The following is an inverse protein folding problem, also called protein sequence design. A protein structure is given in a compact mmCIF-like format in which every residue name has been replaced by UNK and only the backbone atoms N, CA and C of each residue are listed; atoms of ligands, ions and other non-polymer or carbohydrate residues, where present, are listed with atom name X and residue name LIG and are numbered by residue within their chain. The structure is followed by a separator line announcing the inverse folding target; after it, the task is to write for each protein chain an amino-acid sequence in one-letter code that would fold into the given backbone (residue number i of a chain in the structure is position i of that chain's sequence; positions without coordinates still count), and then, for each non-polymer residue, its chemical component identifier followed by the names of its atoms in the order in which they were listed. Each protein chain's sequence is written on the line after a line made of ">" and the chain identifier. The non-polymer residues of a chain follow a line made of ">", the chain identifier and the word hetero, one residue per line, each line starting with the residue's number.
data_IF_388808749463
#
_entry.id   IF_388808749463
#
_cell.length_a   1.000
_cell.length_b   1.000
_cell.length_c   1.000
_cell.angle_alpha   90.00
_cell.angle_beta   90.00
_cell.angle_gamma   90.00
#
_symmetry.space_group_name_H-M   'P 1'
#
loop_
_entity.id
_entity.type
_entity.pdbx_description
1 polymer ?
#
# COMPACT_ATOMS: atom_id res chain seq x y z
N UNK A 1 24.77 25.07 -54.10
CA UNK A 1 25.01 25.05 -52.81
C UNK A 1 23.51 25.32 -52.13
N UNK A 2 23.19 24.29 -51.13
CA UNK A 2 22.02 24.82 -49.92
C UNK A 2 21.92 23.75 -49.37
N UNK A 3 22.28 22.94 -48.45
CA UNK A 3 21.50 22.22 -47.73
C UNK A 3 20.55 22.24 -46.70
N UNK A 4 19.63 21.51 -46.97
CA UNK A 4 18.39 21.62 -45.81
C UNK A 4 18.71 20.92 -44.85
N UNK A 5 19.27 22.00 -43.70
CA UNK A 5 19.42 20.66 -42.56
C UNK A 5 17.72 21.22 -41.52
N UNK A 6 17.29 20.13 -41.90
CA UNK A 6 16.01 19.44 -41.10
C UNK A 6 16.45 19.26 -39.52
N UNK A 7 16.36 20.29 -38.96
CA UNK A 7 16.32 20.07 -37.29
C UNK A 7 14.96 19.62 -36.59
N UNK A 8 15.49 18.25 -36.50
CA UNK A 8 14.15 17.81 -36.20
C UNK A 8 13.98 17.87 -34.47
N UNK A 9 13.18 18.46 -34.23
CA UNK A 9 12.78 18.93 -32.66
C UNK A 9 12.22 17.84 -31.89
N UNK A 10 13.41 16.97 -30.85
CA UNK A 10 13.50 16.34 -29.69
C UNK A 10 12.53 16.96 -28.57
N UNK A 11 11.30 17.14 -28.77
CA UNK A 11 10.49 17.50 -27.30
C UNK A 11 9.54 16.56 -26.50
N UNK A 12 9.90 15.53 -27.22
CA UNK A 12 8.57 14.03 -27.00
C UNK A 12 8.55 13.46 -25.77
N UNK A 13 9.99 12.99 -25.47
CA UNK A 13 10.49 12.04 -24.69
C UNK A 13 10.06 12.04 -23.15
N UNK A 14 10.65 13.26 -22.90
CA UNK A 14 10.15 13.41 -21.11
C UNK A 14 8.79 13.55 -20.41
N UNK A 15 8.24 13.56 -20.96
CA UNK A 15 6.42 13.56 -20.63
C UNK A 15 6.26 11.61 -20.62
N UNK A 16 6.48 11.02 -21.10
CA UNK A 16 5.91 9.97 -21.01
C UNK A 16 6.67 8.92 -20.31
N UNK A 17 8.03 9.29 -19.76
CA UNK A 17 8.56 8.54 -18.70
C UNK A 17 8.26 9.16 -17.58
N UNK A 18 7.74 10.61 -17.16
CA UNK A 18 7.44 11.01 -15.92
C UNK A 18 6.01 10.38 -15.92
N UNK A 19 4.74 10.24 -16.10
CA UNK A 19 3.88 9.60 -16.20
C UNK A 19 3.79 7.87 -15.49
N UNK A 20 4.86 6.99 -16.81
CA UNK A 20 4.97 6.20 -16.34
C UNK A 20 5.74 5.70 -14.97
N UNK A 21 6.78 6.41 -14.61
CA UNK A 21 7.16 6.47 -12.95
C UNK A 21 6.55 7.12 -11.79
N UNK A 22 5.17 7.81 -12.12
CA UNK A 22 4.38 7.81 -11.09
C UNK A 22 3.10 6.62 -11.11
N UNK A 23 2.37 6.25 -12.46
CA UNK A 23 1.83 4.95 -12.60
C UNK A 23 2.52 4.16 -11.60
N UNK A 24 3.76 3.90 -11.87
CA UNK A 24 4.98 2.79 -11.06
C UNK A 24 4.84 2.81 -9.51
N UNK A 25 4.98 4.52 -9.31
CA UNK A 25 5.24 4.35 -7.49
C UNK A 25 3.73 4.21 -7.10
N UNK A 26 2.45 4.73 -7.52
CA UNK A 26 0.98 4.55 -7.14
C UNK A 26 1.08 2.80 -7.20
N UNK A 27 1.37 2.43 -7.99
CA UNK A 27 1.40 0.99 -8.49
C UNK A 27 1.54 0.29 -6.36
N UNK A 28 2.99 0.37 -6.22
CA UNK A 28 4.19 0.36 -5.34
C UNK A 28 3.32 0.33 -4.35
N UNK A 29 2.74 1.51 -3.98
CA UNK A 29 1.33 1.78 -2.53
C UNK A 29 0.57 1.03 -2.51
N UNK A 30 -0.32 1.17 -3.25
CA UNK A 30 -1.33 -0.23 -3.39
C UNK A 30 -0.92 -1.52 -3.42
N UNK A 31 0.22 -1.82 -3.66
CA UNK A 31 0.37 -3.29 -2.72
C UNK A 31 0.99 -3.21 -2.08
N UNK A 32 1.63 -1.91 -1.36
CA UNK A 32 2.23 -1.80 0.04
C UNK A 32 1.42 -1.45 1.19
N UNK A 33 -0.14 -1.14 0.66
CA UNK A 33 -1.27 -0.68 1.06
C UNK A 33 -1.91 -2.26 1.30
N UNK A 34 -2.01 -2.85 0.47
CA UNK A 34 -2.63 -3.93 0.42
C UNK A 34 -1.97 -5.25 1.35
N UNK A 35 -0.75 -4.88 1.09
CA UNK A 35 -0.23 -5.79 2.47
C UNK A 35 0.05 -5.99 3.73
N UNK A 36 -0.46 -4.49 4.44
CA UNK A 36 -0.63 -4.12 5.55
C UNK A 36 -2.05 -4.23 6.26
N UNK A 37 -2.70 -4.68 4.95
CA UNK A 37 -4.47 -4.36 4.85
C UNK A 37 -4.45 -6.29 5.18
N UNK A 38 -4.00 -6.79 4.43
CA UNK A 38 -3.88 -8.02 4.24
C UNK A 38 -3.66 -8.80 5.87
N UNK A 39 -2.56 -8.12 6.59
CA UNK A 39 -2.16 -8.71 7.88
C UNK A 39 -3.19 -8.11 8.74
N UNK A 40 -3.82 -7.05 8.91
CA UNK A 40 -4.46 -6.44 9.63
C UNK A 40 -5.97 -7.48 9.63
N UNK A 41 -6.40 -7.65 8.83
CA UNK A 41 -7.51 -8.74 8.12
C UNK A 41 -7.17 -10.13 9.12
N UNK A 42 -6.15 -10.72 8.49
CA UNK A 42 -5.54 -11.80 9.53
C UNK A 42 -5.71 -11.42 11.12
N UNK A 43 -5.24 -10.24 11.84
CA UNK A 43 -5.27 -9.90 13.26
C UNK A 43 -6.77 -9.54 13.65
N UNK A 44 -7.22 -9.17 12.61
CA UNK A 44 -8.89 -9.21 13.14
C UNK A 44 -9.72 -10.38 13.12
N UNK A 45 -9.40 -10.90 12.35
CA UNK A 45 -9.97 -12.35 12.37
C UNK A 45 -9.76 -13.64 12.95
N UNK A 46 -8.30 -13.65 13.41
CA UNK A 46 -7.56 -15.10 13.47
C UNK A 46 -7.13 -14.73 14.82
N UNK A 47 -6.52 -13.27 15.40
CA UNK A 47 -6.16 -13.08 16.85
C UNK A 47 -6.79 -12.15 17.41
N UNK A 48 -8.08 -12.15 17.37
CA UNK A 48 -9.62 -11.24 18.03
C UNK A 48 -8.45 -9.69 18.32
N UNK A 49 -7.86 -9.12 17.69
CA UNK A 49 -7.43 -7.77 17.07
C UNK A 49 -8.80 -7.23 16.69
N UNK A 50 -9.69 -6.32 16.73
CA UNK A 50 -10.81 -5.62 16.08
C UNK A 50 -10.31 -4.90 15.42
N UNK A 51 -10.12 -4.58 13.91
CA UNK A 51 -9.73 -3.36 13.05
C UNK A 51 -10.29 -2.18 12.72
N UNK A 52 -10.30 -1.04 13.07
CA UNK A 52 -11.33 -0.17 12.40
C UNK A 52 -10.73 0.30 10.88
N UNK A 53 -11.61 -0.04 9.73
CA UNK A 53 -11.43 -0.06 8.25
C UNK A 53 -10.95 1.69 8.29
N UNK A 54 -12.37 2.33 8.79
CA UNK A 54 -11.94 4.12 8.11
C UNK A 54 -10.71 4.53 8.98
N UNK A 55 -10.23 4.16 10.26
CA UNK A 55 -9.08 4.49 10.60
C UNK A 55 -7.86 4.15 9.55
N UNK A 56 -7.99 2.70 8.99
CA UNK A 56 -6.97 2.28 8.00
C UNK A 56 -6.85 3.65 6.76
N UNK A 57 -7.83 4.18 6.23
CA UNK A 57 -7.50 5.00 5.07
C UNK A 57 -7.01 6.04 5.54
N UNK A 58 -7.21 6.61 6.61
CA UNK A 58 -6.51 7.61 6.91
C UNK A 58 -4.69 7.50 7.54
N UNK A 59 -4.58 6.26 7.84
CA UNK A 59 -3.14 5.91 8.02
C UNK A 59 -1.95 5.55 6.87
N UNK A 60 -3.17 4.91 6.07
CA UNK A 60 -2.44 4.71 4.27
C UNK A 60 -1.93 6.02 3.82
N UNK A 61 -2.35 7.72 4.16
CA UNK A 61 -1.98 8.51 3.97
C UNK A 61 -0.76 9.04 4.48
N UNK A 62 -0.88 8.64 5.78
CA UNK A 62 0.50 9.28 6.58
C UNK A 62 1.68 8.07 6.22
N UNK A 63 1.03 7.08 6.35
CA UNK A 63 2.12 5.95 5.67
C UNK A 63 3.08 6.10 4.33
N UNK A 64 2.30 6.51 3.33
CA UNK A 64 2.39 6.80 2.17
C UNK A 64 3.40 8.28 1.80
N UNK A 65 2.88 9.20 2.74
CA UNK A 65 4.44 10.35 3.02
C UNK A 65 5.55 9.67 3.60
N UNK A 66 5.23 9.02 5.06
CA UNK A 66 6.40 8.46 5.47
C UNK A 66 7.27 7.38 4.39
N UNK A 67 6.75 6.76 3.68
CA UNK A 67 7.20 5.53 2.48
C UNK A 67 7.92 6.82 1.32
N UNK A 68 7.51 8.10 1.13
CA UNK A 68 8.34 8.99 0.30
C UNK A 68 7.18 8.86 -0.99
N UNK A 69 5.90 8.19 -1.02
CA UNK A 69 5.25 8.03 -1.86
C UNK A 69 4.11 9.64 -1.73
N UNK A 70 3.97 10.57 -0.90
CA UNK A 70 3.75 11.75 -1.65
C UNK A 70 2.12 11.44 -0.59
N UNK A 71 1.03 11.36 -1.43
CA UNK A 71 -0.39 11.12 -1.14
C UNK A 71 -1.20 9.97 -2.04
N UNK A 72 -2.84 9.63 -0.82
CA UNK A 72 -3.24 8.46 -1.47
C UNK A 72 -4.17 8.79 -2.57
N UNK A 73 -4.32 9.96 -3.11
CA UNK A 73 -5.39 10.40 -4.08
C UNK A 73 -5.40 10.02 -5.13
N UNK A 74 -4.43 8.97 -5.99
CA UNK A 74 -4.40 8.08 -6.87
C UNK A 74 -4.51 6.93 -6.55
N UNK A 75 -4.59 6.56 -5.38
CA UNK A 75 -4.72 5.11 -4.96
C UNK A 75 -6.23 4.78 -4.88
N UNK A 76 -6.18 2.96 -5.69
CA UNK A 76 -7.32 2.42 -6.26
C UNK A 76 -8.00 1.58 -4.68
N UNK A 77 -8.72 2.37 -4.27
CA UNK A 77 -8.85 1.18 -3.00
C UNK A 77 -9.55 -0.19 -3.40
N UNK A 78 -10.66 -0.04 -4.39
CA UNK A 78 -10.84 -1.24 -4.50
C UNK A 78 -10.23 -2.49 -4.97
N UNK A 79 -8.63 -2.10 -5.24
CA UNK A 79 -7.88 -2.93 -6.23
C UNK A 79 -7.18 -3.25 -4.44
N UNK A 80 -6.47 -2.08 -4.04
CA UNK A 80 -5.86 -2.35 -2.64
C UNK A 80 -7.16 -3.73 -1.97
N UNK A 81 -8.29 -3.00 -1.79
CA UNK A 81 -8.74 -3.99 -0.44
C UNK A 81 -9.31 -5.31 -1.55
N UNK A 82 -9.63 -6.04 -2.96
CA UNK A 82 -9.15 -6.79 -3.57
C UNK A 82 -8.03 -7.85 -3.16
N UNK A 83 -6.93 -7.09 -3.46
CA UNK A 83 -5.09 -7.57 -3.50
C UNK A 83 -5.05 -7.41 -1.96
N UNK A 84 -5.95 -7.06 -0.64
CA UNK A 84 -5.61 -7.48 0.51
C UNK A 84 -6.03 -8.18 0.92
N UNK A 85 -6.94 -9.29 0.13
CA UNK A 85 -8.53 -10.30 0.15
C UNK A 85 -7.42 -11.33 0.14
N UNK A 86 -6.70 -11.16 -1.51
CA UNK A 86 -5.72 -12.06 -1.92
C UNK A 86 -4.62 -12.51 -1.21
N UNK A 87 -4.51 -11.50 -0.59
CA UNK A 87 -3.08 -11.50 0.50
C UNK A 87 -3.39 -12.56 1.70
N UNK A 88 -4.77 -11.86 2.48
CA UNK A 88 -5.29 -12.94 3.69
C UNK A 88 -5.08 -14.19 3.17
N UNK A 89 -6.02 -14.36 2.18
CA UNK A 89 -6.18 -15.91 1.39
C UNK A 89 -5.02 -16.63 1.63
N UNK A 90 -3.73 -16.49 1.01
CA UNK A 90 -2.13 -16.49 0.89
C UNK A 90 -2.03 -16.86 2.60
N UNK A 91 -2.04 -15.59 3.44
CA UNK A 91 -2.00 -15.94 4.91
C UNK A 91 -2.32 -17.25 5.52
N UNK A 92 -3.40 -17.52 5.21
CA UNK A 92 -4.09 -19.01 5.71
C UNK A 92 -4.19 -20.02 5.09
N UNK A 93 -3.24 -20.32 3.71
CA UNK A 93 -2.42 -21.30 3.53
C UNK A 93 -1.48 -21.86 4.41
N UNK A 94 -1.17 -20.40 4.74
CA UNK A 94 0.18 -20.95 5.81
C UNK A 94 0.55 -20.71 6.92
N UNK A 95 -0.70 -20.49 7.55
CA UNK A 95 -0.73 -19.98 8.95
C UNK A 95 -2.05 -19.96 9.46
N UNK A 96 -3.08 -20.86 8.89
CA UNK A 96 -4.63 -21.12 9.30
C UNK A 96 -4.95 -20.56 10.69
N UNK A 97 -4.63 -20.70 11.87
CA UNK A 97 -4.73 -20.44 12.90
C UNK A 97 -4.25 -19.53 14.11
N UNK A 98 -3.91 -18.32 13.37
CA UNK A 98 -2.99 -17.61 14.37
C UNK A 98 -1.33 -17.44 14.56
N UNK A 99 -1.17 -18.54 13.99
CA UNK A 99 0.35 -18.49 13.98
C UNK A 99 1.25 -17.67 13.77
N UNK A 100 0.58 -16.81 13.00
CA UNK A 100 1.75 -15.07 12.78
C UNK A 100 0.92 -13.83 13.68
N UNK A 101 -0.44 -13.92 14.23
CA UNK A 101 -0.44 -13.16 15.60
C UNK A 101 1.00 -11.94 16.05
N UNK A 102 1.99 -12.86 16.76
CA UNK A 102 2.60 -12.40 17.10
C UNK A 102 3.90 -11.27 16.45
N UNK A 103 4.09 -11.82 15.21
CA UNK A 103 4.62 -11.12 13.83
C UNK A 103 4.12 -10.30 13.52
N UNK A 104 3.09 -10.45 13.36
CA UNK A 104 1.50 -9.11 12.76
C UNK A 104 1.66 -7.89 13.41
N UNK A 105 1.23 -8.39 14.58
CA UNK A 105 1.40 -7.48 15.82
C UNK A 105 2.75 -6.60 16.14
N UNK A 106 3.88 -7.37 15.96
CA UNK A 106 5.07 -6.63 15.85
C UNK A 106 5.31 -5.92 14.70
N UNK A 107 5.16 -6.13 13.53
CA UNK A 107 5.34 -5.34 12.29
C UNK A 107 4.45 -4.45 11.87
N UNK A 108 3.13 -4.45 12.54
CA UNK A 108 1.87 -3.30 12.51
C UNK A 108 2.29 -2.41 13.70
N UNK A 109 2.75 -3.02 15.06
CA UNK A 109 2.33 -2.53 16.45
C UNK A 109 3.95 -1.44 16.83
N UNK A 110 4.83 -2.03 15.89
CA UNK A 110 5.85 -1.07 16.01
C UNK A 110 6.07 0.33 14.93
N UNK A 111 4.87 0.11 13.55
CA UNK A 111 4.94 0.96 12.75
C UNK A 111 3.76 1.93 12.98
N UNK A 112 2.89 1.27 14.33
CA UNK A 112 1.16 2.01 14.30
C UNK A 112 1.08 2.13 16.04
N UNK A 113 2.12 2.61 16.81
CA UNK A 113 1.55 3.42 17.98
C UNK A 113 -0.04 2.82 18.49
N UNK A 114 -1.05 2.99 17.62
CA UNK A 114 -2.29 2.98 17.78
C UNK A 114 -3.07 2.16 17.88
N UNK A 115 -1.89 0.57 17.51
CA UNK A 115 -2.88 -0.92 18.19
C UNK A 115 -2.75 -1.37 19.45
N UNK A 116 -2.15 0.17 20.41
CA UNK A 116 -2.23 -0.37 22.02
C UNK A 116 -3.60 0.16 22.37
N UNK A 117 -4.29 1.15 21.50
CA UNK A 117 -5.67 1.69 22.09
C UNK A 117 -7.08 0.90 21.33
N UNK A 118 -6.69 -0.36 20.78
CA UNK A 118 -7.97 -1.17 20.76
C UNK A 118 -8.34 -2.19 21.92
N UNK A 119 -6.90 -2.21 23.27
CA UNK A 119 -7.42 -2.66 24.18
C UNK A 119 -7.23 -2.20 25.43
N UNK A 120 -7.54 -0.97 25.62
CA UNK A 120 -7.60 0.06 26.32
C UNK A 120 -8.83 0.96 26.78
N UNK A 121 -10.15 0.23 26.72
CA UNK A 121 -11.79 0.10 26.55
C UNK A 121 -12.11 -1.41 27.46
#
# INVERSE_FOLDING_TARGET
>A
MHKAMTLFTAIGLTVAMAAQASDERTAELEALLADDASKLIYLSRDCDMPIDAEKFKDLAALKAMMEGYGNTDNVDWEKVTKMAHEGYGKIKVEAPVGEKCPEYKEQLGEKYEWLKDINAG
#
